data_IF_702832011321
#
_entry.id   IF_702832011321
#
_cell.length_a   1.000
_cell.length_b   1.000
_cell.length_c   1.000
_cell.angle_alpha   90.00
_cell.angle_beta   90.00
_cell.angle_gamma   90.00
#
_symmetry.space_group_name_H-M   'P 1'
#
loop_
_entity.id
_entity.type
_entity.pdbx_description
1 polymer ?
#
# COMPACT_ATOMS: atom_id res chain seq x y z
N UNK A 1 -14.78 -14.22 -2.64
CA UNK A 1 -13.57 -15.16 -2.96
C UNK A 1 -13.63 -15.82 -4.02
N UNK A 2 -14.88 -15.96 -4.77
CA UNK A 2 -14.67 -16.76 -6.14
C UNK A 2 -13.89 -15.97 -7.29
N UNK A 3 -14.68 -14.58 -7.51
CA UNK A 3 -13.85 -13.67 -8.41
C UNK A 3 -12.72 -13.18 -8.58
N UNK A 4 -11.92 -13.19 -7.05
CA UNK A 4 -10.60 -13.14 -6.79
C UNK A 4 -9.81 -14.58 -7.17
N UNK A 5 -10.06 -15.62 -7.16
CA UNK A 5 -9.89 -17.07 -7.00
C UNK A 5 -9.54 -16.55 -8.71
N UNK A 6 -10.61 -16.80 -9.60
CA UNK A 6 -10.90 -16.67 -11.14
C UNK A 6 -10.27 -15.66 -11.80
N UNK A 7 -9.61 -14.57 -11.31
CA UNK A 7 -9.09 -13.32 -11.59
C UNK A 7 -7.41 -14.11 -11.93
N UNK A 8 -7.15 -14.58 -10.52
CA UNK A 8 -5.68 -15.28 -10.19
C UNK A 8 -5.39 -16.50 -11.02
N UNK A 9 -6.85 -17.07 -11.05
CA UNK A 9 -6.37 -18.28 -12.12
C UNK A 9 -6.33 -18.12 -13.77
N UNK A 10 -7.09 -17.04 -14.38
CA UNK A 10 -7.35 -16.06 -15.53
C UNK A 10 -5.53 -15.51 -15.84
N UNK A 11 -5.09 -14.69 -14.58
CA UNK A 11 -3.96 -14.16 -14.65
C UNK A 11 -2.63 -15.35 -14.96
N UNK A 12 -2.71 -16.65 -14.17
CA UNK A 12 -1.96 -17.53 -14.51
C UNK A 12 -1.55 -18.33 -15.78
N UNK A 13 -2.96 -18.43 -16.05
CA UNK A 13 -3.16 -19.32 -17.47
C UNK A 13 -2.57 -18.26 -18.71
N UNK A 14 -2.54 -16.71 -18.62
CA UNK A 14 -2.26 -15.89 -19.63
C UNK A 14 -1.03 -16.13 -19.19
N UNK A 15 -0.38 -15.48 -18.11
CA UNK A 15 1.42 -16.26 -17.88
C UNK A 15 1.93 -17.70 -18.90
N UNK A 16 1.14 -18.33 -18.50
CA UNK A 16 1.46 -19.83 -19.09
C UNK A 16 1.20 -19.98 -20.62
N UNK A 17 0.47 -19.36 -21.16
CA UNK A 17 0.21 -19.10 -22.61
C UNK A 17 0.92 -18.09 -23.51
N UNK A 18 0.98 -16.84 -22.92
CA UNK A 18 1.18 -15.55 -23.78
C UNK A 18 2.69 -15.56 -23.42
N UNK A 19 3.07 -15.78 -22.28
CA UNK A 19 4.20 -15.35 -21.25
C UNK A 19 3.99 -13.86 -20.93
N UNK A 20 5.43 -12.66 -20.24
CA UNK A 20 5.03 -11.47 -19.81
C UNK A 20 4.77 -11.62 -18.67
N UNK A 21 5.70 -12.11 -17.35
CA UNK A 21 5.08 -12.14 -16.37
C UNK A 21 5.07 -10.80 -15.42
N UNK A 22 5.63 -9.51 -16.29
CA UNK A 22 5.63 -8.08 -16.04
C UNK A 22 3.53 -7.57 -15.73
N UNK A 23 3.02 -8.11 -16.94
CA UNK A 23 1.76 -7.95 -17.15
C UNK A 23 1.21 -8.74 -16.20
N UNK A 24 1.04 -9.83 -16.34
CA UNK A 24 0.71 -10.76 -15.12
C UNK A 24 0.52 -10.43 -13.45
N UNK A 25 2.27 -9.91 -13.25
CA UNK A 25 2.52 -8.79 -11.82
C UNK A 25 1.46 -7.77 -11.72
N UNK A 26 1.49 -7.30 -13.16
CA UNK A 26 0.36 -5.86 -13.19
C UNK A 26 -1.38 -6.46 -13.22
N UNK A 27 -1.85 -7.12 -13.41
CA UNK A 27 -2.95 -7.68 -13.45
C UNK A 27 -3.45 -8.06 -11.89
N UNK A 28 -2.25 -8.70 -11.51
CA UNK A 28 -2.37 -9.13 -10.08
C UNK A 28 -2.75 -8.31 -9.04
N UNK A 29 -1.55 -7.00 -9.36
CA UNK A 29 -1.97 -5.73 -8.71
C UNK A 29 -3.53 -4.92 -8.60
N UNK A 30 -3.49 -5.08 -9.83
CA UNK A 30 -4.65 -4.12 -10.14
C UNK A 30 -6.04 -4.98 -9.20
N UNK A 31 -6.36 -6.18 -9.78
CA UNK A 31 -7.48 -7.11 -8.69
C UNK A 31 -7.06 -6.98 -7.19
N UNK A 32 -5.92 -6.55 -6.40
CA UNK A 32 -6.12 -6.39 -5.44
C UNK A 32 -6.55 -5.02 -4.86
N UNK A 33 -5.88 -4.17 -5.78
CA UNK A 33 -6.55 -2.57 -5.65
C UNK A 33 -7.86 -2.56 -5.36
N UNK A 34 -8.67 -3.07 -6.61
CA UNK A 34 -10.17 -3.12 -6.64
C UNK A 34 -10.80 -4.57 -5.37
N UNK A 35 -10.42 -5.11 -4.88
CA UNK A 35 -10.46 -5.69 -3.53
C UNK A 35 -10.59 -5.00 -2.44
N UNK A 36 -9.51 -4.50 -2.76
CA UNK A 36 -8.97 -3.55 -1.38
C UNK A 36 -9.85 -1.94 -1.25
N UNK A 37 -10.42 -1.39 -2.00
CA UNK A 37 -11.42 -0.47 -2.43
C UNK A 37 -12.72 -1.28 -2.28
N UNK A 38 -13.14 -2.13 -2.37
CA UNK A 38 -14.48 -2.83 -2.49
C UNK A 38 -14.50 -2.91 -0.62
N UNK A 39 -13.58 -3.69 0.01
CA UNK A 39 -13.53 -3.32 1.13
C UNK A 39 -13.45 -2.46 2.18
N UNK A 40 -12.68 -1.67 2.01
CA UNK A 40 -12.97 0.19 2.37
C UNK A 40 -14.24 0.31 1.95
N UNK A 41 -15.13 0.16 0.94
CA UNK A 41 -15.93 0.99 0.51
C UNK A 41 -17.42 0.62 1.71
N UNK A 42 -17.13 -1.08 1.95
CA UNK A 42 -18.57 -1.69 2.22
C UNK A 42 -17.46 -1.21 4.20
N UNK A 43 -16.40 -1.18 4.20
CA UNK A 43 -16.22 -0.46 5.89
C UNK A 43 -17.01 0.67 6.45
N UNK A 44 -16.52 1.69 5.14
CA UNK A 44 -17.37 3.08 5.63
C UNK A 44 -18.35 3.58 5.23
N UNK A 45 -18.99 3.02 4.39
CA UNK A 45 -20.55 2.80 4.17
C UNK A 45 -21.22 2.27 5.20
N UNK A 46 -21.07 0.92 5.69
CA UNK A 46 -21.54 -0.15 6.54
C UNK A 46 -21.62 -0.06 7.69
N UNK A 47 -20.15 0.09 8.12
CA UNK A 47 -19.76 -0.92 9.65
C UNK A 47 -19.51 0.29 10.58
N UNK A 48 -18.26 1.00 9.82
CA UNK A 48 -17.74 2.34 10.72
C UNK A 48 -18.13 3.34 9.71
N UNK A 49 -19.36 4.52 9.49
CA UNK A 49 -19.36 5.56 8.33
C UNK A 49 -18.70 6.65 9.37
N UNK A 50 -18.13 7.02 10.82
CA UNK A 50 -17.66 7.94 11.08
C UNK A 50 -16.21 7.81 10.79
N UNK A 51 -15.36 6.79 10.42
CA UNK A 51 -14.67 6.56 9.79
C UNK A 51 -14.48 7.12 8.26
N UNK A 52 -15.49 7.70 7.85
CA UNK A 52 -15.51 8.34 6.17
C UNK A 52 -14.69 9.61 6.63
N UNK A 53 -13.41 10.09 5.49
CA UNK A 53 -12.51 10.69 5.19
C UNK A 53 -11.59 10.96 6.02
N UNK A 54 -11.45 9.98 6.54
CA UNK A 54 -10.23 10.17 8.16
C UNK A 54 -9.22 8.77 7.28
N UNK A 55 -9.36 7.76 6.49
CA UNK A 55 -8.55 6.48 6.08
C UNK A 55 -7.71 6.85 4.78
N UNK A 56 -6.89 6.71 4.45
CA UNK A 56 -6.00 6.88 2.83
C UNK A 56 -5.21 5.41 2.99
N UNK A 57 -5.81 4.57 1.79
CA UNK A 57 -5.13 2.86 1.76
C UNK A 57 -4.02 3.06 0.71
N UNK A 58 -2.75 2.70 1.02
CA UNK A 58 -1.45 3.12 0.35
C UNK A 58 -0.51 2.14 0.15
N UNK A 59 -0.66 1.46 -1.51
CA UNK A 59 0.43 0.22 -1.47
C UNK A 59 1.74 0.82 -1.32
N UNK A 60 2.47 -0.30 -0.59
CA UNK A 60 4.23 0.45 -0.56
C UNK A 60 4.94 -0.65 -1.12
N UNK A 61 6.35 -0.52 -1.09
CA UNK A 61 7.46 -1.56 -1.64
C UNK A 61 7.23 -2.29 -2.89
N UNK A 62 7.51 -3.45 -3.02
CA UNK A 62 6.88 -4.07 -3.94
C UNK A 62 5.39 -4.12 -4.70
N UNK A 63 4.68 -4.01 -3.69
CA UNK A 63 2.84 -3.67 -4.14
C UNK A 63 2.96 -2.41 -4.82
N UNK A 64 3.35 -1.35 -4.27
CA UNK A 64 3.47 0.25 -4.48
C UNK A 64 4.00 0.42 -5.59
N UNK A 65 4.99 -0.33 -6.47
CA UNK A 65 5.05 -0.34 -7.88
C UNK A 65 4.16 -1.23 -8.91
N UNK A 66 2.75 -1.69 -8.49
CA UNK A 66 2.38 -1.81 -9.19
C UNK A 66 2.32 -3.42 -9.84
N UNK A 67 3.17 -4.06 -9.51
CA UNK A 67 4.05 -5.49 -9.71
C UNK A 67 3.84 -6.14 -9.03
N UNK A 68 3.09 -6.98 -8.32
CA UNK A 68 3.02 -7.91 -7.00
C UNK A 68 2.93 -9.37 -8.18
N UNK A 69 3.91 -9.88 -7.47
CA UNK A 69 4.54 -11.14 -7.98
C UNK A 69 3.39 -12.15 -6.99
N UNK A 70 3.39 -13.24 -8.11
CA UNK A 70 1.84 -14.33 -7.21
C UNK A 70 2.71 -15.07 -6.53
N UNK A 71 1.51 -15.16 -5.35
CA UNK A 71 1.81 -15.75 -3.93
C UNK A 71 2.49 -14.65 -3.27
N UNK A 72 3.17 -13.19 -3.85
CA UNK A 72 3.52 -12.25 -2.91
C UNK A 72 2.64 -11.61 -1.91
N UNK A 73 3.65 -11.13 0.10
CA UNK A 73 2.49 -10.60 0.39
C UNK A 73 2.03 -9.38 -0.10
N UNK A 74 0.47 -8.83 0.65
CA UNK A 74 0.26 -7.17 -0.04
C UNK A 74 0.92 -6.23 1.43
N UNK A 75 1.20 -5.51 0.91
CA UNK A 75 2.01 -4.51 2.17
C UNK A 75 1.53 -2.83 1.85
N UNK A 76 0.45 -2.40 2.98
CA UNK A 76 -0.07 -1.76 3.16
C UNK A 76 0.49 -0.67 3.82
N UNK A 77 0.19 0.73 3.58
CA UNK A 77 0.28 1.70 4.69
C UNK A 77 -1.14 2.42 4.65
N UNK A 78 -1.68 2.32 5.72
CA UNK A 78 -3.11 3.36 6.29
C UNK A 78 -2.49 4.18 6.78
N UNK A 79 -3.10 5.62 6.10
CA UNK A 79 -2.43 7.08 6.56
C UNK A 79 -3.91 7.61 7.26
N UNK A 80 -3.64 7.90 8.69
CA UNK A 80 -4.60 8.42 9.36
C UNK A 80 -4.49 10.02 9.93
N UNK A 81 -5.07 10.90 9.90
CA UNK A 81 -5.02 12.32 10.37
C UNK A 81 -4.58 12.16 12.06
N UNK A 82 -3.56 12.82 12.78
CA UNK A 82 -2.36 13.02 13.57
C UNK A 82 -3.56 12.51 14.77
N UNK A 83 -4.65 12.98 14.64
CA UNK A 83 -5.58 12.62 16.33
C UNK A 83 -7.06 11.94 15.71
N UNK A 84 -6.82 10.34 14.89
CA UNK A 84 -7.29 10.01 14.17
C UNK A 84 -8.35 9.19 15.58
N UNK A 85 -9.77 9.27 15.33
CA UNK A 85 -10.73 8.59 16.53
C UNK A 85 -10.37 7.38 16.81
N UNK A 86 -10.71 6.19 17.60
CA UNK A 86 -10.92 4.83 17.32
C UNK A 86 -11.55 4.68 16.98
N UNK A 87 -12.72 4.66 16.51
CA UNK A 87 -13.69 4.24 15.50
C UNK A 87 -12.61 4.13 14.19
N UNK A 88 -11.64 5.03 13.82
CA UNK A 88 -10.94 4.95 12.52
C UNK A 88 -9.91 3.98 12.90
N UNK A 89 -9.19 3.57 13.74
CA UNK A 89 -8.37 2.43 14.03
C UNK A 89 -9.09 1.42 14.24
N UNK A 90 -10.18 1.34 14.27
CA UNK A 90 -11.05 0.03 14.71
C UNK A 90 -11.87 -0.53 12.97
N UNK A 91 -11.85 0.90 11.97
CA UNK A 91 -12.04 0.51 10.80
C UNK A 91 -11.33 -0.05 10.14
N UNK A 92 -9.75 0.26 10.23
CA UNK A 92 -8.75 0.24 9.65
C UNK A 92 -8.44 -1.58 10.13
N UNK A 93 -8.47 -2.23 11.40
CA UNK A 93 -8.19 -3.45 11.80
C UNK A 93 -9.40 -4.46 11.54
N UNK A 94 -10.84 -3.36 10.95
CA UNK A 94 -11.97 -4.26 10.11
C UNK A 94 -11.09 -4.46 8.87
N UNK A 95 -10.79 -3.91 7.87
CA UNK A 95 -10.59 -4.22 6.43
C UNK A 95 -9.12 -5.24 6.58
N UNK A 96 -8.23 -5.01 7.61
CA UNK A 96 -7.25 -6.13 7.80
C UNK A 96 -7.90 -7.52 8.24
N UNK A 97 -8.43 -7.59 9.20
CA UNK A 97 -9.61 -8.36 9.43
C UNK A 97 -10.31 -9.76 8.40
N UNK A 98 -10.83 -8.86 7.17
CA UNK A 98 -11.44 -9.48 5.79
C UNK A 98 -10.40 -9.43 5.19
N UNK A 99 -9.21 -9.28 5.23
CA UNK A 99 -8.10 -9.38 4.16
C UNK A 99 -7.23 -10.44 4.72
N UNK A 100 -7.61 -11.34 6.24
CA UNK A 100 -6.79 -12.45 6.83
C UNK A 100 -8.14 -13.66 6.31
N UNK A 101 -9.08 -13.07 6.79
CA UNK A 101 -10.24 -13.91 6.48
C UNK A 101 -9.99 -14.35 4.86
N UNK A 102 -9.71 -14.09 4.21
CA UNK A 102 -9.71 -14.36 2.72
C UNK A 102 -8.57 -14.98 2.39
N UNK A 103 -7.81 -15.43 3.24
CA UNK A 103 -5.98 -15.80 3.13
C UNK A 103 -4.99 -14.99 2.49
N UNK A 104 -5.33 -13.89 2.64
CA UNK A 104 -3.86 -12.97 2.05
C UNK A 104 -2.90 -12.99 3.10
N UNK A 105 -1.54 -12.75 2.94
CA UNK A 105 -0.81 -12.70 3.69
C UNK A 105 -0.46 -10.56 3.79
N UNK A 106 -0.76 -10.28 4.50
CA UNK A 106 -0.33 -8.52 4.59
C UNK A 106 0.38 -7.90 5.74
N UNK A 107 1.66 -7.32 5.00
CA UNK A 107 2.28 -6.69 5.99
C UNK A 107 1.53 -5.45 5.42
N UNK A 108 1.54 -4.59 7.02
CA UNK A 108 0.82 -3.49 7.20
C UNK A 108 1.30 -2.58 8.18
N UNK A 109 1.03 -1.17 8.14
CA UNK A 109 1.59 0.06 9.08
C UNK A 109 0.53 1.40 8.76
N UNK A 110 -0.06 1.63 10.17
CA UNK A 110 -0.58 2.47 10.10
C UNK A 110 -0.50 3.85 10.83
N UNK A 111 -0.47 4.89 10.01
CA UNK A 111 0.47 5.96 10.33
C UNK A 111 -0.03 7.27 10.04
N UNK A 112 0.27 8.71 11.24
CA UNK A 112 0.13 10.01 10.28
C UNK A 112 1.00 10.01 9.19
N UNK A 113 0.68 11.30 8.33
CA UNK A 113 1.46 11.72 7.54
C UNK A 113 3.44 12.75 8.09
N UNK A 114 2.86 13.33 9.16
CA UNK A 114 4.07 13.28 10.13
C UNK A 114 5.21 12.09 10.45
N UNK A 115 4.67 10.98 11.09
CA UNK A 115 4.83 10.09 11.40
C UNK A 115 5.80 9.00 10.03
N UNK A 116 5.35 9.53 8.82
CA UNK A 116 5.87 8.85 8.08
C UNK A 116 7.30 9.74 7.26
N UNK A 117 7.16 10.90 7.79
CA UNK A 117 8.38 12.20 7.31
C UNK A 117 9.37 11.58 8.39
N UNK A 118 9.27 11.66 9.64
CA UNK A 118 9.65 11.77 10.62
C UNK A 118 10.71 10.08 10.71
N UNK A 119 9.69 8.96 10.34
CA UNK A 119 10.71 7.46 9.59
C UNK A 119 11.47 7.21 8.73
N UNK A 120 10.88 8.06 7.77
CA UNK A 120 12.01 7.99 6.63
C UNK A 120 13.31 8.64 6.70
N UNK A 121 13.00 9.83 7.93
CA UNK A 121 14.62 10.51 8.05
C UNK A 121 15.23 9.33 8.74
N UNK A 122 15.49 8.86 9.93
CA UNK A 122 15.65 7.50 10.74
C UNK A 122 16.10 6.48 10.28
N UNK A 123 14.81 6.01 9.09
CA UNK A 123 14.62 4.34 8.88
C UNK A 123 15.25 4.47 7.04
N UNK A 124 16.33 3.80 6.41
CA UNK A 124 16.07 3.70 5.04
C UNK A 124 15.49 2.91 4.74
N UNK A 125 14.98 1.62 5.06
CA UNK A 125 13.82 0.93 4.76
C UNK A 125 12.85 1.59 4.87
N UNK A 126 12.20 1.91 5.69
CA UNK A 126 11.17 2.91 5.75
C UNK A 126 11.22 4.17 4.76
N UNK A 127 12.06 4.48 4.66
CA UNK A 127 12.18 5.94 3.50
C UNK A 127 12.09 4.64 1.93
N UNK A 128 12.86 4.58 1.66
CA UNK A 128 12.55 3.39 0.43
C UNK A 128 11.19 2.67 -0.23
N UNK A 129 10.59 2.41 1.41
CA UNK A 129 8.80 1.52 1.31
C UNK A 129 8.03 2.98 0.77
N UNK A 130 8.15 3.99 1.68
CA UNK A 130 7.67 4.99 1.02
C UNK A 130 7.96 5.84 -0.19
N UNK A 131 8.68 5.87 -1.27
CA UNK A 131 9.49 6.51 -1.47
C UNK A 131 8.41 5.86 -2.93
N UNK A 132 7.93 4.65 -2.80
CA UNK A 132 7.35 3.32 -4.02
C UNK A 132 6.24 3.69 -3.56
N UNK A 133 5.73 4.50 -2.76
CA UNK A 133 3.68 4.47 -2.18
C UNK A 133 3.05 4.74 -3.19
N UNK A 134 2.07 3.97 -3.80
CA UNK A 134 1.35 4.38 -4.78
C UNK A 134 -0.56 4.59 -3.67
N UNK A 135 -1.06 5.25 -4.02
CA UNK A 135 -2.77 5.83 -3.58
C UNK A 135 -3.85 4.07 -4.07
N UNK A 136 -4.44 3.67 -3.29
CA UNK A 136 -5.38 2.84 -3.62
C UNK A 136 -7.04 3.61 -3.56
N UNK A 137 -7.18 3.84 -2.58
CA UNK A 137 -8.67 4.25 -2.25
C UNK A 137 -8.33 5.11 -0.65
N UNK A 138 -10.04 5.69 -0.43
CA UNK A 138 -10.06 6.84 0.83
C UNK A 138 -9.67 7.91 1.09
N UNK A 139 -9.28 8.51 1.46
CA UNK A 139 -9.09 9.92 1.78
C UNK A 139 -7.79 10.60 0.64
N UNK A 140 -7.64 11.03 -0.72
CA UNK A 140 -6.75 11.04 -1.65
C UNK A 140 -5.73 11.86 -0.71
N UNK A 141 -6.43 13.24 -0.25
CA UNK A 141 -5.50 14.22 0.51
C UNK A 141 -4.61 14.05 1.12
N UNK A 142 -4.87 12.92 2.08
CA UNK A 142 -3.72 12.47 2.99
C UNK A 142 -2.42 11.77 2.34
N UNK A 143 -2.95 11.12 0.99
CA UNK A 143 -1.55 10.36 0.02
C UNK A 143 -1.34 11.30 -0.29
N UNK A 144 -1.66 12.98 -1.32
CA UNK A 144 -1.18 13.75 -1.68
C UNK A 144 -0.06 14.76 -0.59
N UNK A 145 -0.78 14.64 0.28
CA UNK A 145 0.04 15.83 1.54
C UNK A 145 1.42 14.57 1.58
N UNK A 146 1.19 13.36 1.46
CA UNK A 146 2.95 12.55 1.97
C UNK A 146 3.42 12.75 1.12
N UNK A 147 3.24 12.70 -0.20
CA UNK A 147 3.76 12.26 -1.62
C UNK A 147 4.67 13.66 -1.45
N UNK A 148 3.75 14.78 -1.35
CA UNK A 148 4.26 16.52 -1.54
C UNK A 148 5.75 17.00 -0.66
N UNK A 149 4.91 16.32 0.94
CA UNK A 149 6.32 16.66 1.88
C UNK A 149 7.19 15.53 1.97
N UNK A 150 7.18 14.33 1.34
CA UNK A 150 8.14 12.77 1.11
C UNK A 150 9.04 14.29 0.19
N UNK A 151 8.76 14.67 -1.07
CA UNK A 151 9.15 15.37 -2.16
C UNK A 151 10.45 15.99 -1.44
N UNK A 152 9.54 17.35 -1.13
CA UNK A 152 10.11 18.70 -0.23
C UNK A 152 11.22 17.77 0.78
N UNK A 153 11.34 17.70 1.96
CA UNK A 153 11.65 17.01 3.10
C UNK A 153 13.02 16.43 3.22
N UNK A 154 12.34 15.06 2.05
CA UNK A 154 13.31 14.14 2.22
C UNK A 154 14.39 13.83 0.80
N UNK A 155 13.39 13.89 -0.87
CA UNK A 155 13.94 13.65 -1.91
C UNK A 155 14.84 14.61 -2.51
N UNK A 156 14.50 15.98 -2.17
CA UNK A 156 15.44 17.17 -2.66
C UNK A 156 16.67 17.25 -1.22
N UNK A 157 16.57 17.05 -0.25
CA UNK A 157 17.51 17.21 0.77
C UNK A 157 18.95 16.35 0.93
N UNK A 158 17.93 14.74 0.44
CA UNK A 158 18.81 13.48 0.79
C UNK A 158 19.42 12.72 -0.63
N UNK A 159 18.57 12.93 -1.63
CA UNK A 159 18.93 12.18 -2.58
C UNK A 159 20.31 11.33 -3.20
N UNK A 160 21.55 12.62 -3.21
CA UNK A 160 22.86 11.74 -2.76
C UNK A 160 23.22 11.00 -2.06
N UNK A 161 23.02 11.00 -0.97
CA UNK A 161 23.10 10.15 0.15
C UNK A 161 21.95 8.65 0.07
N UNK A 162 21.31 8.57 -0.52
CA UNK A 162 20.36 7.63 -0.24
C UNK A 162 20.92 6.62 -1.45
N UNK A 163 21.17 7.05 -2.72
CA UNK A 163 21.69 6.53 -4.05
C UNK A 163 23.12 6.03 -3.31
N UNK A 164 23.88 6.72 -2.70
CA UNK A 164 25.46 6.50 -2.29
C UNK A 164 24.98 4.73 -1.34
N UNK A 165 23.81 4.86 -0.36
CA UNK A 165 23.63 4.45 0.71
C UNK A 165 22.90 2.40 -0.47
N UNK A 166 22.33 3.04 -1.04
CA UNK A 166 21.34 2.17 -1.82
C UNK A 166 22.33 1.42 -2.74
N UNK A 167 23.69 2.01 -3.41
CA UNK A 167 24.26 0.93 -4.30
C UNK A 167 25.31 0.90 -3.40
N UNK A 168 25.88 0.77 -2.21
CA UNK A 168 26.33 0.01 -1.08
C UNK A 168 25.92 -1.30 -0.45
N UNK A 169 24.39 -0.92 -0.80
CA UNK A 169 23.49 -2.23 -0.08
C UNK A 169 23.80 -3.29 -1.33
N UNK A 170 23.90 -2.94 -2.62
CA UNK A 170 23.64 -3.69 -3.60
C UNK A 170 25.04 -4.43 -3.74
N UNK A 171 25.67 -3.81 -3.69
CA UNK A 171 27.91 -4.70 -3.90
C UNK A 171 27.30 -5.55 -2.20
N UNK A 172 27.11 -5.75 -1.26
CA UNK A 172 26.97 -6.72 -0.31
C UNK A 172 26.25 -8.07 -0.69
#
# INVERSE_FOLDING_TARGET
QAASKDGRANARRILETEGGGLDCARRISYLQDCLIAILNDITINHVYPAARGQIAITAVGGYGRGTLAPGSDIDLLFLLPPKAADMTHKAVEFVLYLLWDMGFKVGHSVRSVEECIRQSIADMTIRTAILETRFICGEESLAEELASRFDKEIVVNTGPEFIAAKLAERDE
#
